data_IF_377501109314
#
_entry.id   IF_377501109314
#
_cell.length_a   1.000
_cell.length_b   1.000
_cell.length_c   1.000
_cell.angle_alpha   90.00
_cell.angle_beta   90.00
_cell.angle_gamma   90.00
#
_symmetry.space_group_name_H-M   'P 1'
#
loop_
_entity.id
_entity.type
_entity.pdbx_description
1 polymer ?
#
# COMPACT_ATOMS: atom_id res chain seq x y z
N UNK A 1 11.45 -19.54 -10.97
CA UNK A 1 11.34 -18.09 -11.02
C UNK A 1 11.02 -17.87 -9.85
N UNK A 2 12.22 -16.80 -9.40
CA UNK A 2 12.50 -16.71 -8.02
C UNK A 2 11.45 -15.70 -7.64
N UNK A 3 10.49 -15.95 -6.95
CA UNK A 3 9.94 -14.97 -6.05
C UNK A 3 10.73 -14.00 -5.22
N UNK A 4 11.20 -12.83 -5.51
CA UNK A 4 12.14 -11.92 -4.91
C UNK A 4 11.73 -11.18 -3.80
N UNK A 5 10.94 -12.49 -2.92
CA UNK A 5 10.78 -11.83 -1.54
C UNK A 5 12.20 -12.00 -0.71
N UNK A 6 12.71 -10.73 -0.29
CA UNK A 6 13.86 -11.46 0.64
C UNK A 6 13.57 -10.89 2.15
N UNK A 7 13.02 -12.43 2.81
CA UNK A 7 12.45 -12.11 4.36
C UNK A 7 13.72 -11.05 4.86
N UNK A 8 14.77 -11.47 4.88
CA UNK A 8 16.17 -10.77 5.80
C UNK A 8 15.59 -9.01 5.78
N UNK A 9 14.95 -8.44 4.95
CA UNK A 9 14.49 -7.38 4.61
C UNK A 9 12.90 -6.81 5.70
N UNK A 10 12.68 -8.16 6.54
CA UNK A 10 11.22 -8.33 7.16
C UNK A 10 11.81 -8.19 8.59
N UNK A 11 13.15 -8.65 8.96
CA UNK A 11 13.78 -9.04 10.65
C UNK A 11 13.66 -7.32 11.22
N UNK A 12 12.49 -6.90 11.57
CA UNK A 12 12.70 -5.84 12.46
C UNK A 12 11.88 -6.41 13.98
N UNK A 13 12.80 -6.37 15.10
CA UNK A 13 12.15 -6.84 15.90
C UNK A 13 10.96 -6.84 15.96
N UNK A 14 9.91 -7.64 16.80
CA UNK A 14 8.72 -7.18 17.34
C UNK A 14 8.76 -6.06 18.66
N UNK A 15 7.50 -5.61 17.83
CA UNK A 15 7.09 -3.86 18.71
C UNK A 15 8.46 -2.39 17.63
N UNK A 16 9.59 -2.62 16.76
CA UNK A 16 9.62 -1.64 16.18
C UNK A 16 8.57 -0.95 15.49
N UNK A 17 8.36 0.05 16.13
CA UNK A 17 7.25 0.94 15.01
C UNK A 17 8.15 1.77 14.06
N UNK A 18 8.27 1.35 13.44
CA UNK A 18 8.78 2.22 11.63
C UNK A 18 7.87 3.48 10.95
N UNK A 19 8.14 4.32 11.41
CA UNK A 19 7.30 5.29 11.16
C UNK A 19 7.76 5.53 9.16
N UNK A 20 7.02 5.38 8.54
CA UNK A 20 6.58 5.47 7.05
C UNK A 20 6.96 7.35 7.05
N UNK A 21 7.66 7.17 5.94
CA UNK A 21 8.30 8.56 5.09
C UNK A 21 7.25 9.28 4.56
N UNK A 22 7.11 10.32 4.32
CA UNK A 22 6.66 11.33 3.46
C UNK A 22 6.08 10.86 1.57
N UNK A 23 7.03 10.42 1.62
CA UNK A 23 7.10 9.56 0.07
C UNK A 23 6.27 8.67 0.32
N UNK A 24 6.57 7.82 1.21
CA UNK A 24 5.77 6.51 1.42
C UNK A 24 4.03 6.60 1.44
N UNK A 25 3.80 7.57 2.19
CA UNK A 25 2.73 8.17 2.70
C UNK A 25 1.57 8.61 1.69
N UNK A 26 2.44 9.14 0.58
CA UNK A 26 1.54 10.08 -0.61
C UNK A 26 1.46 9.31 -0.98
N UNK A 27 2.10 8.16 -1.89
CA UNK A 27 2.20 7.07 -2.86
C UNK A 27 1.18 6.23 -2.05
N UNK A 28 0.88 5.73 -0.89
CA UNK A 28 0.08 4.69 -0.51
C UNK A 28 -1.45 5.96 -0.46
N UNK A 29 -1.20 6.94 -0.21
CA UNK A 29 -3.03 7.61 -0.42
C UNK A 29 -3.32 8.20 -2.09
N UNK A 30 -2.64 7.72 -3.27
CA UNK A 30 -2.61 8.18 -4.37
C UNK A 30 -3.59 7.09 -5.01
N UNK A 31 -3.01 5.77 -4.35
CA UNK A 31 -2.91 4.62 -4.48
C UNK A 31 -4.69 3.76 -4.15
N UNK A 32 -4.64 4.43 -2.70
CA UNK A 32 -5.98 4.04 -2.37
C UNK A 32 -7.03 5.00 -2.87
N UNK A 33 -7.04 5.91 -3.50
CA UNK A 33 -8.05 7.01 -4.23
C UNK A 33 -7.88 6.34 -5.51
N UNK A 34 -7.58 5.03 -6.45
CA UNK A 34 -7.45 3.93 -6.96
C UNK A 34 -8.05 3.02 -6.79
N UNK A 35 -7.91 2.37 -5.48
CA UNK A 35 -8.07 1.24 -5.00
C UNK A 35 -7.89 0.98 -3.88
N UNK A 36 -9.06 0.76 -3.06
CA UNK A 36 -9.24 0.88 -1.10
C UNK A 36 -8.75 -0.89 -0.92
N UNK A 37 -8.68 -1.05 -1.40
CA UNK A 37 -9.12 -3.05 -1.68
C UNK A 37 -7.73 -3.61 -2.50
N UNK A 38 -6.73 -2.97 -2.58
CA UNK A 38 -5.58 -3.53 -3.76
C UNK A 38 -5.19 -5.23 -4.12
N UNK A 39 -4.69 -5.94 -4.36
CA UNK A 39 -4.48 -7.20 -4.85
C UNK A 39 -3.24 -7.63 -4.06
N UNK A 40 -3.08 -9.27 -3.50
CA UNK A 40 -2.01 -9.66 -3.21
C UNK A 40 -0.51 -9.11 -4.03
N UNK A 41 -0.95 -9.00 -5.22
CA UNK A 41 -0.13 -8.62 -6.28
C UNK A 41 0.05 -7.33 -5.73
N UNK A 42 -0.52 -6.27 -6.04
CA UNK A 42 -0.47 -5.10 -5.85
C UNK A 42 0.57 -5.03 -4.53
N UNK A 43 -0.11 -5.41 -3.52
CA UNK A 43 0.47 -5.03 -2.33
C UNK A 43 2.37 -5.46 -2.31
N UNK A 44 2.29 -6.55 -3.16
CA UNK A 44 3.57 -6.55 -3.19
C UNK A 44 5.00 -6.04 -4.28
N UNK A 45 4.00 -5.38 -5.40
CA UNK A 45 4.71 -4.75 -6.04
C UNK A 45 4.77 -2.57 -5.60
N UNK A 46 3.79 -2.66 -5.11
CA UNK A 46 3.82 -1.23 -4.02
C UNK A 46 5.02 -1.93 -2.62
N UNK A 47 5.14 -2.45 -2.20
CA UNK A 47 6.16 -2.93 -1.36
C UNK A 47 7.28 -2.77 -2.01
N UNK A 48 7.55 -3.30 -2.57
CA UNK A 48 9.02 -3.35 -3.61
C UNK A 48 9.25 -1.72 -3.83
N UNK A 49 8.40 -1.16 -4.29
CA UNK A 49 9.01 -0.20 -5.08
C UNK A 49 9.20 1.15 -4.12
N UNK A 50 8.09 0.73 -3.03
CA UNK A 50 8.39 2.22 -1.69
C UNK A 50 9.21 1.64 -0.64
N UNK A 51 10.05 0.28 -1.01
CA UNK A 51 10.99 -0.19 0.28
C UNK A 51 10.10 -0.60 1.41
N UNK A 52 8.44 -0.87 1.41
CA UNK A 52 7.92 -1.03 2.66
C UNK A 52 7.50 -2.96 2.31
N UNK A 53 7.05 -3.60 3.24
CA UNK A 53 6.73 -4.89 3.30
C UNK A 53 5.22 -5.49 2.56
N UNK A 54 4.89 -6.24 1.82
CA UNK A 54 3.49 -6.47 1.95
C UNK A 54 2.61 -6.73 3.02
N UNK A 55 3.26 -6.43 4.17
CA UNK A 55 2.89 -6.95 5.27
C UNK A 55 2.23 -5.35 5.71
N UNK A 56 2.96 -4.67 6.15
CA UNK A 56 3.13 -2.77 6.66
C UNK A 56 2.58 -2.41 5.37
N UNK A 57 2.51 -2.30 4.23
CA UNK A 57 1.43 -1.69 3.26
C UNK A 57 -0.50 -2.42 3.16
N UNK A 58 -0.49 -3.63 3.87
CA UNK A 58 -1.62 -4.08 4.13
C UNK A 58 -2.22 -3.15 5.18
N UNK A 59 -1.75 -3.63 6.27
CA UNK A 59 -1.69 -2.51 7.50
C UNK A 59 -2.17 -1.50 7.42
N UNK A 60 -1.54 -1.09 6.76
CA UNK A 60 -1.40 0.77 6.13
C UNK A 60 -3.20 0.98 5.37
N UNK A 61 -3.42 -0.15 4.78
CA UNK A 61 -4.64 0.04 4.19
C UNK A 61 -5.59 -0.04 4.77
N UNK A 62 -5.53 -1.22 5.67
CA UNK A 62 -6.65 -1.66 6.65
C UNK A 62 -6.74 -0.64 7.69
N UNK A 63 -6.04 -0.26 8.14
CA UNK A 63 -6.14 1.21 9.11
C UNK A 63 -6.55 2.33 8.44
N UNK A 64 -6.08 2.80 6.97
CA UNK A 64 -7.10 3.57 6.30
C UNK A 64 -8.61 3.15 6.09
N UNK A 65 -8.94 2.09 6.04
CA UNK A 65 -10.35 1.91 6.01
C UNK A 65 -11.34 2.17 7.25
N UNK A 66 -10.35 1.66 7.94
CA UNK A 66 -10.97 1.84 9.56
C UNK A 66 -11.15 3.43 10.15
N UNK A 67 -10.03 4.14 9.80
CA UNK A 67 -10.56 5.69 9.63
C UNK A 67 -11.64 6.18 9.11
N UNK A 68 -11.53 5.74 7.72
CA UNK A 68 -12.81 6.22 6.73
C UNK A 68 -14.12 5.89 7.25
N UNK A 69 -13.88 4.32 7.48
CA UNK A 69 -15.47 4.01 7.86
C UNK A 69 -16.05 4.56 9.51
N UNK A 70 -15.52 5.57 9.95
CA UNK A 70 -15.63 5.78 11.19
C UNK A 70 -15.91 7.24 10.86
N UNK A 71 -15.54 7.60 9.71
CA UNK A 71 -16.04 9.21 9.14
C UNK A 71 -17.52 9.21 8.35
N UNK A 72 -17.65 8.02 7.53
CA UNK A 72 -19.24 8.16 7.15
C UNK A 72 -19.83 6.96 7.22
N UNK A 73 -20.75 6.78 8.25
CA UNK A 73 -21.82 5.63 7.90
C UNK A 73 -22.55 5.91 6.86
N UNK A 74 -22.25 5.04 5.25
CA UNK A 74 -23.35 4.59 4.45
C UNK A 74 -22.48 3.65 3.40
N UNK A 75 -23.23 2.42 2.89
CA UNK A 75 -23.21 1.48 2.41
C UNK A 75 -22.35 1.38 1.05
N UNK A 76 -21.53 1.45 0.43
CA UNK A 76 -21.09 1.26 -0.55
C UNK A 76 -19.61 1.22 -0.76
N UNK A 77 -18.81 0.10 0.50
CA UNK A 77 -17.30 -0.09 0.48
C UNK A 77 -17.31 -1.56 -0.43
N UNK A 78 -18.34 -2.49 -0.98
CA UNK A 78 -18.32 -4.01 -1.42
C UNK A 78 -17.85 -3.93 -2.90
N UNK A 79 -17.42 -3.36 -3.66
CA UNK A 79 -17.86 -3.96 -5.39
C UNK A 79 -16.58 -2.97 -6.02
N UNK A 80 -15.30 -2.55 -5.58
CA UNK A 80 -14.62 -2.48 -6.63
C UNK A 80 -12.95 -3.09 -5.96
N UNK A 81 -12.55 -4.54 -5.92
CA UNK A 81 -10.88 -4.84 -6.24
C UNK A 81 -10.48 -4.64 -7.19
N UNK A 82 -10.31 -3.20 -7.88
CA UNK A 82 -9.83 -3.33 -9.60
C UNK A 82 -7.97 -3.74 -9.04
N UNK A 83 -7.97 -4.52 -9.66
CA UNK A 83 -6.49 -4.94 -10.09
C UNK A 83 -5.58 -3.90 -10.99
N UNK A 84 -4.62 -3.49 -10.11
CA UNK A 84 -4.00 -1.91 -10.60
C UNK A 84 -2.77 -3.03 -11.60
N UNK A 85 -2.84 -2.01 -12.82
CA UNK A 85 -1.40 -2.81 -13.64
C UNK A 85 -0.43 -2.27 -13.06
N UNK A 86 0.74 -2.53 -12.81
CA UNK A 86 2.34 -2.40 -12.50
C UNK A 86 2.63 -1.39 -13.33
N UNK A 87 2.81 -0.91 -14.45
CA UNK A 87 2.68 0.26 -14.89
C UNK A 87 2.06 1.16 -14.37
N UNK A 88 0.82 1.37 -13.89
CA UNK A 88 0.05 2.26 -13.74
C UNK A 88 0.70 2.66 -11.67
N UNK A 89 1.11 1.62 -11.41
CA UNK A 89 1.40 1.93 -9.80
C UNK A 89 3.20 2.85 -9.88
N UNK A 90 3.70 1.86 -11.01
CA UNK A 90 4.72 2.75 -11.39
C UNK A 90 4.92 4.07 -11.55
N UNK A 91 4.13 4.72 -12.28
CA UNK A 91 3.78 5.80 -13.21
C UNK A 91 3.46 6.67 -11.39
N UNK A 92 2.23 6.39 -10.55
CA UNK A 92 2.25 7.12 -9.46
C UNK A 92 3.47 7.05 -8.32
N UNK A 93 4.40 6.26 -7.87
CA UNK A 93 5.63 6.46 -7.64
C UNK A 93 6.46 6.94 -8.06
N UNK A 94 6.77 7.13 -9.70
CA UNK A 94 7.39 8.00 -10.19
C UNK A 94 6.80 9.72 -10.03
N UNK A 95 5.40 10.07 -10.46
CA UNK A 95 4.94 11.01 -9.94
C UNK A 95 4.82 12.12 -8.84
N UNK A 96 5.20 10.74 -8.08
CA UNK A 96 5.32 11.26 -6.14
C UNK A 96 6.69 11.58 -5.99
N UNK A 97 7.75 11.30 -6.65
CA UNK A 97 9.01 11.31 -6.46
C UNK A 97 9.66 12.91 -6.67
N UNK A 98 8.94 13.50 -7.95
CA UNK A 98 8.47 14.42 -8.64
C UNK A 98 8.66 16.28 -8.19
N UNK A 99 8.58 15.69 -6.54
CA UNK A 99 7.83 16.89 -5.67
C UNK A 99 8.18 16.47 -4.51
#
# INVERSE_FOLDING_TARGET
MVLLFHPERCLKKPGEKVRKSKFQKEVLKKIYQITPYPTWENKIDIGILISLSPRAVDIWFQNKRHISKGKNQSAEDAVDSRTIDLREIMSIVENTSRY
#
